data_IF_720819206764
#
_entry.id   IF_720819206764
#
_cell.length_a   1.000
_cell.length_b   1.000
_cell.length_c   1.000
_cell.angle_alpha   90.00
_cell.angle_beta   90.00
_cell.angle_gamma   90.00
#
_symmetry.space_group_name_H-M   'P 1'
#
loop_
_entity.id
_entity.type
_entity.pdbx_description
1 polymer ?
#
# COMPACT_ATOMS: atom_id res chain seq x y z
N UNK A 1 6.09 -2.88 80.55
CA UNK A 1 6.71 -3.86 80.26
C UNK A 1 7.11 -3.84 79.35
N UNK A 2 8.22 -3.66 78.58
CA UNK A 2 8.53 -3.40 77.64
C UNK A 2 9.80 -4.87 77.10
N UNK A 3 9.31 -5.76 76.47
CA UNK A 3 9.87 -6.77 75.81
C UNK A 3 10.68 -6.28 74.69
N UNK A 4 12.15 -6.57 74.56
CA UNK A 4 12.87 -6.73 73.70
C UNK A 4 13.23 -7.87 73.06
N UNK A 5 12.59 -8.14 71.87
CA UNK A 5 13.00 -9.52 71.02
C UNK A 5 14.20 -8.57 70.23
N UNK A 6 15.28 -9.85 70.41
CA UNK A 6 16.53 -9.74 69.49
C UNK A 6 16.36 -10.24 68.26
N UNK A 7 17.17 -9.38 67.58
CA UNK A 7 17.07 -9.65 66.02
C UNK A 7 18.46 -10.54 65.83
N UNK A 8 18.18 -11.93 65.85
CA UNK A 8 19.44 -12.74 64.93
C UNK A 8 19.31 -12.46 63.25
N UNK A 9 20.14 -11.84 63.51
CA UNK A 9 21.21 -11.66 61.94
C UNK A 9 21.88 -13.21 61.35
N UNK A 10 20.56 -13.58 60.65
CA UNK A 10 21.46 -14.38 60.02
C UNK A 10 22.45 -14.39 58.56
N UNK A 11 23.27 -14.39 58.94
CA UNK A 11 24.82 -14.16 58.08
C UNK A 11 24.14 -15.75 56.87
N UNK A 12 23.61 -15.04 55.80
CA UNK A 12 23.15 -15.53 54.29
C UNK A 12 24.92 -15.32 53.41
N UNK A 13 25.94 -16.31 53.75
CA UNK A 13 27.27 -16.02 52.78
C UNK A 13 26.21 -16.37 51.50
N UNK A 14 25.79 -15.24 50.50
CA UNK A 14 25.67 -15.20 48.99
C UNK A 14 26.91 -16.19 48.32
N UNK A 15 26.38 -17.48 48.57
CA UNK A 15 27.23 -18.07 47.00
C UNK A 15 27.15 -17.45 45.75
N UNK A 16 28.13 -16.43 45.54
CA UNK A 16 28.17 -15.90 44.02
C UNK A 16 28.29 -17.16 42.69
N UNK A 17 26.55 -17.32 42.45
CA UNK A 17 26.74 -18.61 41.08
C UNK A 17 27.45 -17.34 40.26
N UNK A 18 28.27 -17.86 39.75
CA UNK A 18 29.17 -17.07 38.65
C UNK A 18 28.27 -16.92 37.47
N UNK A 19 28.26 -16.15 36.99
CA UNK A 19 27.26 -15.43 35.65
C UNK A 19 27.73 -15.86 34.41
N UNK A 20 27.32 -16.95 33.59
CA UNK A 20 27.55 -17.48 32.45
C UNK A 20 27.43 -15.98 30.95
N UNK A 21 28.59 -15.63 31.31
CA UNK A 21 28.37 -14.47 30.04
C UNK A 21 28.08 -14.78 28.54
N UNK A 22 27.79 -16.09 28.21
CA UNK A 22 27.14 -16.07 27.05
C UNK A 22 25.60 -15.63 27.24
N UNK A 23 25.05 -15.54 28.24
CA UNK A 23 23.90 -15.03 28.23
C UNK A 23 22.91 -14.12 28.45
N UNK A 24 24.91 -12.84 28.78
CA UNK A 24 24.45 -11.20 28.45
C UNK A 24 24.42 -11.00 27.26
N UNK A 25 23.82 -9.51 27.06
CA UNK A 25 23.89 -9.08 25.78
C UNK A 25 25.27 -8.33 25.19
N UNK A 26 25.53 -8.26 24.03
CA UNK A 26 26.75 -8.15 23.16
C UNK A 26 27.29 -6.95 23.93
N UNK A 27 26.92 -5.95 24.01
CA UNK A 27 27.46 -4.51 25.17
C UNK A 27 28.01 -5.23 26.37
N UNK A 28 27.09 -5.91 27.01
CA UNK A 28 26.88 -6.21 28.60
C UNK A 28 28.35 -6.74 28.41
N UNK A 29 28.41 -7.99 27.54
CA UNK A 29 29.94 -8.31 27.20
C UNK A 29 31.31 -7.70 26.71
N UNK A 30 30.85 -6.98 26.42
CA UNK A 30 31.80 -6.12 25.81
C UNK A 30 32.53 -5.43 26.50
N UNK A 31 31.64 -4.51 27.62
CA UNK A 31 31.50 -4.16 29.13
C UNK A 31 32.65 -4.98 29.97
N UNK A 32 32.26 -6.15 30.13
CA UNK A 32 32.56 -7.54 30.75
C UNK A 32 34.46 -7.16 30.52
N UNK A 33 34.23 -6.94 29.14
CA UNK A 33 35.66 -7.87 28.63
C UNK A 33 36.94 -6.60 29.05
N UNK A 34 36.20 -5.25 28.63
CA UNK A 34 37.10 -4.01 28.54
C UNK A 34 37.27 -3.89 30.26
N UNK A 35 36.06 -4.32 31.31
CA UNK A 35 36.22 -4.36 32.67
C UNK A 35 37.55 -5.21 33.22
N UNK A 36 37.47 -6.26 32.76
CA UNK A 36 38.35 -7.55 32.69
C UNK A 36 40.07 -7.17 32.20
N UNK A 37 40.18 -6.55 31.70
CA UNK A 37 41.35 -6.08 30.62
C UNK A 37 41.71 -4.45 31.71
N UNK A 38 40.85 -3.38 31.97
CA UNK A 38 41.67 -2.71 32.84
C UNK A 38 41.93 -3.18 34.36
N UNK A 39 41.28 -4.20 34.90
CA UNK A 39 41.90 -4.98 36.22
C UNK A 39 42.86 -5.69 35.95
N UNK A 40 43.09 -6.15 34.98
CA UNK A 40 44.71 -7.04 35.00
C UNK A 40 45.68 -5.91 34.64
N UNK A 41 45.62 -4.43 33.55
CA UNK A 41 46.53 -4.00 33.67
C UNK A 41 46.85 -2.93 34.66
N UNK A 42 45.72 -3.27 35.91
CA UNK A 42 46.18 -2.62 37.28
C UNK A 42 46.49 -3.88 38.21
N UNK A 43 47.42 -4.85 37.61
CA UNK A 43 48.51 -6.09 38.55
C UNK A 43 47.18 -7.14 39.05
N UNK A 44 46.03 -7.48 39.25
CA UNK A 44 45.29 -7.99 39.91
C UNK A 44 45.09 -9.37 38.93
N UNK A 45 45.57 -10.63 40.07
CA UNK A 45 45.02 -11.34 39.57
C UNK A 45 43.90 -11.58 38.99
N UNK A 46 44.38 -13.06 38.08
CA UNK A 46 43.05 -13.52 37.53
C UNK A 46 41.60 -14.04 38.38
N UNK A 47 42.00 -14.75 39.83
CA UNK A 47 41.36 -15.18 40.41
C UNK A 47 40.59 -14.04 41.14
N UNK A 48 41.04 -13.02 41.54
CA UNK A 48 40.26 -12.02 41.99
C UNK A 48 39.06 -10.96 41.22
N UNK A 49 39.85 -11.09 39.84
CA UNK A 49 38.80 -10.23 38.90
C UNK A 49 37.81 -11.26 38.54
N UNK A 50 37.66 -12.85 38.57
CA UNK A 50 36.69 -13.68 38.16
C UNK A 50 35.66 -13.52 39.99
N UNK A 51 36.67 -13.01 40.67
CA UNK A 51 35.31 -12.57 41.69
C UNK A 51 34.68 -11.14 41.77
N UNK A 52 35.11 -10.10 41.38
CA UNK A 52 35.22 -8.80 40.80
C UNK A 52 33.85 -8.96 40.02
N UNK A 53 33.91 -9.32 39.00
CA UNK A 53 32.56 -9.46 37.57
C UNK A 53 32.35 -10.72 37.65
N UNK A 54 32.34 -11.32 38.35
CA UNK A 54 31.47 -12.90 38.65
C UNK A 54 31.18 -13.61 37.45
N UNK A 55 32.62 -13.96 36.91
CA UNK A 55 32.57 -14.48 36.02
C UNK A 55 34.08 -15.64 36.47
N UNK A 56 33.69 -16.99 35.31
CA UNK A 56 35.02 -17.75 35.39
C UNK A 56 36.51 -17.29 35.70
N UNK A 57 37.11 -17.92 36.26
CA UNK A 57 38.89 -17.27 35.84
C UNK A 57 39.70 -17.69 34.52
N UNK A 58 38.87 -19.01 34.17
CA UNK A 58 39.26 -19.23 32.70
C UNK A 58 38.66 -18.49 31.46
N UNK A 59 37.51 -17.58 31.81
CA UNK A 59 37.05 -16.73 30.88
C UNK A 59 38.13 -15.27 31.08
N UNK A 60 38.63 -14.95 32.57
CA UNK A 60 39.62 -13.60 32.28
C UNK A 60 41.06 -13.88 31.41
N UNK A 61 41.30 -15.41 31.72
CA UNK A 61 42.55 -15.51 30.99
C UNK A 61 42.63 -15.41 29.90
N UNK A 62 41.09 -16.00 29.23
CA UNK A 62 40.91 -15.80 27.74
C UNK A 62 40.96 -14.47 27.13
N UNK A 63 40.68 -13.65 28.13
CA UNK A 63 40.12 -12.68 27.30
C UNK A 63 41.40 -11.69 27.63
N UNK A 64 42.14 -12.21 28.49
CA UNK A 64 43.48 -11.30 28.68
C UNK A 64 44.64 -11.67 27.83
N UNK A 65 44.61 -12.67 27.53
CA UNK A 65 45.35 -13.38 26.10
C UNK A 65 44.55 -12.50 24.89
N UNK A 66 43.75 -12.68 24.65
CA UNK A 66 43.07 -12.12 22.92
C UNK A 66 43.94 -10.44 23.18
N UNK A 67 43.41 -9.78 24.41
CA UNK A 67 43.72 -8.13 24.64
C UNK A 67 45.63 -8.32 24.08
N UNK A 68 46.22 -9.54 24.71
CA UNK A 68 48.07 -9.38 24.72
C UNK A 68 48.12 -9.49 22.98
N UNK A 69 47.23 -10.54 22.17
CA UNK A 69 47.69 -10.69 21.26
C UNK A 69 46.95 -9.61 19.84
N UNK A 70 45.97 -9.09 20.61
CA UNK A 70 45.10 -8.00 19.22
C UNK A 70 44.68 -6.68 20.24
N UNK A 71 44.93 -6.22 21.17
CA UNK A 71 44.60 -5.25 21.81
C UNK A 71 43.26 -4.76 22.20
N UNK A 72 42.91 -3.53 21.56
CA UNK A 72 41.36 -2.96 22.39
C UNK A 72 40.39 -3.95 21.50
N UNK A 73 40.92 -4.15 20.25
CA UNK A 73 39.98 -4.38 19.17
C UNK A 73 39.60 -5.57 19.31
N UNK A 74 40.98 -6.61 19.58
CA UNK A 74 40.87 -8.04 20.11
C UNK A 74 39.36 -8.26 21.18
N UNK A 75 38.97 -7.33 22.10
CA UNK A 75 38.07 -7.75 22.59
C UNK A 75 36.87 -6.72 22.66
N UNK A 76 36.73 -5.90 21.63
CA UNK A 76 35.42 -5.25 21.12
C UNK A 76 34.82 -6.64 20.69
N UNK A 77 33.05 -5.80 20.56
CA UNK A 77 32.04 -6.27 20.20
C UNK A 77 32.35 -6.82 18.69
N UNK A 78 32.39 -8.14 18.52
CA UNK A 78 32.01 -8.63 16.99
C UNK A 78 30.98 -8.92 16.64
N UNK A 79 30.75 -8.87 15.40
CA UNK A 79 29.41 -9.04 14.13
C UNK A 79 29.01 -10.70 14.25
N UNK A 80 28.19 -10.77 15.16
CA UNK A 80 27.69 -12.27 14.94
C UNK A 80 27.17 -12.71 14.08
N UNK A 81 26.82 -14.11 13.51
CA UNK A 81 27.01 -14.56 12.43
C UNK A 81 27.74 -14.44 11.21
N UNK A 82 26.57 -14.62 9.99
CA UNK A 82 27.64 -15.00 8.57
C UNK A 82 28.12 -13.35 7.94
N UNK A 83 28.85 -12.98 7.40
CA UNK A 83 28.84 -11.28 6.88
C UNK A 83 27.81 -11.56 5.82
N UNK A 84 27.40 -9.97 5.60
CA UNK A 84 26.52 -10.32 4.57
C UNK A 84 27.06 -10.37 3.46
N UNK A 85 26.63 -11.40 2.82
CA UNK A 85 26.57 -12.34 1.24
C UNK A 85 27.57 -13.24 1.33
N UNK A 86 28.05 -13.91 2.71
CA UNK A 86 28.79 -15.11 2.41
C UNK A 86 27.34 -16.15 2.25
N UNK A 87 28.38 -17.06 1.63
CA UNK A 87 27.95 -18.21 1.02
C UNK A 87 26.29 -18.30 0.31
N UNK A 88 25.86 -17.40 -0.72
CA UNK A 88 25.31 -16.61 -1.32
C UNK A 88 24.69 -17.68 -2.51
N UNK A 89 23.77 -18.51 -2.68
CA UNK A 89 23.47 -19.18 -3.96
C UNK A 89 23.95 -18.71 -5.48
N UNK A 90 23.83 -17.43 -5.40
CA UNK A 90 24.29 -16.77 -7.02
C UNK A 90 25.53 -15.81 -6.69
N UNK A 91 25.96 -15.89 -7.62
CA UNK A 91 27.59 -14.97 -7.58
C UNK A 91 26.41 -13.33 -8.34
N UNK A 92 27.29 -12.58 -7.84
CA UNK A 92 27.21 -11.14 -8.02
C UNK A 92 26.69 -11.11 -9.64
N UNK A 93 27.82 -11.12 -10.15
CA UNK A 93 26.99 -11.17 -11.67
C UNK A 93 25.73 -12.05 -12.20
N UNK A 94 25.16 -13.12 -11.89
CA UNK A 94 24.39 -13.68 -11.65
C UNK A 94 23.14 -12.62 -11.31
N UNK A 95 23.19 -12.25 -9.93
CA UNK A 95 22.48 -11.40 -9.38
C UNK A 95 21.91 -10.41 -10.01
N UNK A 96 22.54 -9.34 -10.82
CA UNK A 96 22.57 -8.69 -11.32
C UNK A 96 21.84 -8.91 -13.05
N UNK A 97 22.61 -9.65 -13.65
CA UNK A 97 21.29 -10.65 -14.48
C UNK A 97 20.14 -10.58 -14.60
N UNK A 98 19.77 -11.64 -13.07
CA UNK A 98 18.55 -12.09 -12.93
C UNK A 98 17.76 -10.73 -12.62
N UNK A 99 18.21 -9.50 -12.05
CA UNK A 99 17.53 -8.63 -11.54
C UNK A 99 16.96 -7.63 -13.11
N UNK A 100 17.79 -7.48 -13.66
CA UNK A 100 18.29 -6.75 -14.78
C UNK A 100 16.86 -7.41 -15.65
N UNK A 101 16.95 -8.89 -15.75
CA UNK A 101 15.74 -9.45 -16.35
C UNK A 101 14.56 -9.58 -16.02
N UNK A 102 13.91 -9.62 -14.19
CA UNK A 102 12.92 -8.77 -13.77
C UNK A 102 12.34 -7.49 -13.99
N UNK A 103 13.46 -6.72 -14.17
CA UNK A 103 13.39 -5.46 -14.54
C UNK A 103 12.37 -5.15 -15.93
N UNK A 104 13.26 -5.59 -16.80
CA UNK A 104 13.43 -5.10 -18.22
C UNK A 104 12.12 -5.84 -19.20
N UNK A 105 11.61 -7.30 -18.43
CA UNK A 105 10.96 -8.35 -19.48
C UNK A 105 10.20 -8.82 -18.36
N UNK A 106 9.03 -8.78 -19.23
CA UNK A 106 7.96 -10.37 -18.55
C UNK A 106 8.22 -11.69 -18.47
N UNK A 107 7.62 -12.18 -17.35
CA UNK A 107 7.84 -13.91 -17.66
C UNK A 107 7.40 -14.29 -19.00
N UNK A 108 6.35 -13.83 -19.88
CA UNK A 108 6.28 -14.08 -20.66
C UNK A 108 7.39 -14.28 -22.09
N UNK A 109 7.84 -12.65 -22.00
CA UNK A 109 8.77 -12.59 -22.76
C UNK A 109 9.82 -13.26 -22.69
N UNK A 110 10.06 -13.93 -21.78
CA UNK A 110 11.10 -15.17 -21.56
C UNK A 110 10.65 -16.63 -21.64
N UNK A 111 9.17 -16.60 -22.27
CA UNK A 111 8.97 -17.99 -22.61
C UNK A 111 8.46 -18.88 -21.06
N UNK A 112 8.05 -18.14 -20.09
CA UNK A 112 7.87 -18.74 -19.07
C UNK A 112 5.99 -18.52 -18.76
N UNK A 113 5.23 -19.06 -18.02
CA UNK A 113 3.85 -19.54 -18.66
C UNK A 113 3.46 -18.86 -17.72
N UNK A 114 3.83 -17.78 -16.78
CA UNK A 114 3.49 -16.66 -16.08
C UNK A 114 3.07 -15.23 -16.23
N UNK A 115 1.74 -14.59 -16.20
CA UNK A 115 1.79 -13.08 -16.46
C UNK A 115 2.29 -12.61 -16.02
N UNK A 116 3.32 -12.69 -14.65
CA UNK A 116 3.67 -11.90 -13.62
C UNK A 116 4.95 -12.63 -13.22
N UNK A 117 5.93 -11.51 -12.74
CA UNK A 117 6.59 -12.18 -11.88
C UNK A 117 6.07 -12.72 -10.49
N UNK A 118 6.07 -14.27 -9.79
CA UNK A 118 6.26 -14.44 -8.58
C UNK A 118 7.37 -15.32 -8.23
N UNK A 119 7.52 -15.75 -7.09
CA UNK A 119 8.47 -16.91 -6.45
C UNK A 119 8.85 -18.14 -7.50
N UNK A 120 7.89 -18.22 -7.92
CA UNK A 120 8.14 -19.85 -8.95
C UNK A 120 8.69 -19.32 -10.19
N UNK A 121 7.75 -18.42 -10.67
CA UNK A 121 8.69 -17.94 -12.27
C UNK A 121 9.98 -17.27 -11.42
N UNK A 122 10.48 -16.56 -10.81
CA UNK A 122 11.57 -16.12 -10.35
C UNK A 122 12.79 -17.48 -10.42
N UNK A 123 11.93 -18.53 -9.33
CA UNK A 123 12.63 -19.64 -9.51
C UNK A 123 12.99 -20.43 -10.99
N UNK A 124 12.18 -20.51 -11.76
CA UNK A 124 12.24 -20.90 -12.69
C UNK A 124 13.44 -20.48 -13.59
N UNK A 125 13.45 -18.74 -13.34
CA UNK A 125 14.24 -17.84 -14.38
C UNK A 125 15.74 -17.71 -14.12
N UNK A 126 15.55 -18.45 -12.89
CA UNK A 126 17.22 -18.66 -12.08
C UNK A 126 17.71 -20.29 -12.45
N UNK A 127 16.85 -21.18 -12.45
CA UNK A 127 17.25 -22.26 -13.27
C UNK A 127 17.24 -21.79 -14.69
N UNK A 128 17.25 -21.45 -15.34
CA UNK A 128 17.11 -21.30 -16.76
C UNK A 128 18.55 -20.28 -17.32
N UNK A 129 18.66 -19.34 -16.22
CA UNK A 129 20.18 -18.64 -16.31
C UNK A 129 21.30 -19.18 -15.77
N UNK A 130 20.99 -20.00 -14.53
CA UNK A 130 21.92 -20.49 -14.17
C UNK A 130 22.74 -22.10 -13.47
N UNK A 131 21.50 -22.76 -14.42
CA UNK A 131 21.49 -24.22 -14.24
C UNK A 131 21.12 -25.04 -13.05
N UNK A 132 20.22 -24.61 -12.20
CA UNK A 132 20.15 -25.06 -11.25
C UNK A 132 18.70 -24.39 -10.39
N UNK A 133 18.05 -25.20 -9.75
CA UNK A 133 16.45 -25.27 -8.73
C UNK A 133 16.65 -24.55 -7.97
N UNK A 134 16.53 -23.43 -7.57
CA UNK A 134 16.70 -22.88 -6.24
C UNK A 134 15.63 -23.12 -5.41
N UNK A 135 14.85 -23.42 -4.40
CA UNK A 135 14.19 -23.49 -3.51
C UNK A 135 13.50 -22.40 -3.35
N UNK A 136 12.04 -22.50 -3.32
CA UNK A 136 11.12 -21.22 -3.64
C UNK A 136 11.29 -20.28 -2.55
N UNK A 137 11.53 -20.99 -1.33
CA UNK A 137 12.00 -19.57 -0.02
C UNK A 137 12.93 -18.82 -0.15
N UNK A 138 14.12 -19.71 -0.75
CA UNK A 138 15.22 -18.80 -1.12
C UNK A 138 14.80 -17.84 -2.08
N UNK A 139 13.97 -18.27 -3.22
CA UNK A 139 13.58 -17.02 -4.26
C UNK A 139 13.46 -15.84 -3.84
N UNK A 140 12.22 -16.19 -2.66
CA UNK A 140 11.45 -15.36 -1.90
C UNK A 140 12.51 -14.63 -1.22
N UNK A 141 13.78 -14.61 -0.64
CA UNK A 141 14.28 -13.98 0.29
C UNK A 141 15.53 -12.96 -0.96
N UNK A 142 15.71 -13.81 -2.14
CA UNK A 142 16.87 -12.84 -2.83
C UNK A 142 15.50 -11.83 -3.36
N UNK A 143 14.49 -11.92 -3.90
CA UNK A 143 13.54 -10.76 -3.95
C UNK A 143 13.45 -9.73 -3.47
N UNK A 144 12.88 -10.44 -1.96
CA UNK A 144 12.89 -8.95 -0.68
C UNK A 144 14.68 -8.27 -0.25
N UNK A 145 15.19 -9.11 -0.60
CA UNK A 145 16.78 -8.67 -0.50
C UNK A 145 17.23 -7.36 -1.73
N UNK A 146 16.69 -7.90 -3.19
CA UNK A 146 16.67 -7.11 -4.60
C UNK A 146 15.52 -5.81 -4.31
N UNK A 147 14.74 -5.56 -2.98
CA UNK A 147 13.68 -4.61 -3.11
C UNK A 147 12.45 -4.81 -3.27
N UNK A 148 12.37 -6.11 -4.26
CA UNK A 148 11.23 -6.41 -4.73
C UNK A 148 10.16 -6.76 -3.73
N UNK A 149 8.93 -6.20 -3.49
CA UNK A 149 7.73 -6.93 -2.96
C UNK A 149 6.47 -6.84 -3.85
N UNK A 150 5.75 -7.99 -2.74
CA UNK A 150 4.70 -8.07 -3.78
C UNK A 150 3.65 -6.90 -3.95
N UNK A 151 3.16 -6.75 -4.71
CA UNK A 151 2.18 -5.47 -5.17
C UNK A 151 0.99 -6.28 -6.26
N UNK A 152 -0.16 -5.43 -5.87
CA UNK A 152 -1.28 -5.66 -6.40
C UNK A 152 -1.25 -5.29 -7.69
N UNK A 153 -1.11 -6.03 -8.96
CA UNK A 153 -1.18 -5.38 -10.10
C UNK A 153 -1.97 -3.94 -10.73
N UNK A 154 -1.89 -3.19 -11.17
CA UNK A 154 -2.81 -2.23 -12.19
C UNK A 154 -3.11 -3.03 -13.47
N UNK A 155 -4.71 -3.05 -13.16
CA UNK A 155 -5.55 -3.57 -14.48
C UNK A 155 -5.44 -2.65 -15.69
N UNK A 156 -4.70 -3.01 -16.61
CA UNK A 156 -5.48 -1.99 -18.06
C UNK A 156 -5.83 -2.75 -19.25
N UNK A 157 -6.51 -2.63 -19.68
CA UNK A 157 -7.45 -2.58 -21.11
C UNK A 157 -6.48 -2.84 -21.98
N UNK A 158 -6.24 -3.95 -23.05
CA UNK A 158 -5.83 -4.24 -23.76
C UNK A 158 -5.48 -3.16 -24.77
N UNK A 159 -7.38 -2.41 -25.11
CA UNK A 159 -7.83 -2.22 -25.92
C UNK A 159 -7.90 -0.83 -25.83
N UNK A 160 -6.80 -0.23 -24.53
CA UNK A 160 -6.16 1.43 -24.40
C UNK A 160 -5.18 1.52 -25.23
N UNK A 161 -5.40 2.42 -25.89
CA UNK A 161 -5.12 3.33 -26.51
C UNK A 161 -3.73 4.65 -26.51
N UNK A 162 -2.36 4.07 -26.12
CA UNK A 162 -1.33 4.63 -25.72
C UNK A 162 -0.88 6.11 -26.36
N UNK A 163 -1.44 5.85 -27.47
CA UNK A 163 -1.04 7.32 -28.34
C UNK A 163 -2.23 8.65 -28.17
N UNK A 164 -3.43 7.49 -27.90
CA UNK A 164 -5.25 8.25 -27.24
C UNK A 164 -4.97 9.46 -26.02
N UNK A 165 -4.18 8.15 -25.07
CA UNK A 165 -3.70 8.86 -23.82
C UNK A 165 -2.92 9.99 -23.88
N UNK A 166 -2.04 9.67 -24.36
CA UNK A 166 -0.82 10.79 -24.90
C UNK A 166 -1.27 12.19 -25.28
N UNK A 167 -2.38 11.69 -25.86
CA UNK A 167 -2.79 13.06 -26.59
C UNK A 167 -3.51 13.52 -25.91
N UNK A 168 -4.68 13.39 -25.04
CA UNK A 168 -5.80 13.40 -24.15
C UNK A 168 -5.04 14.66 -23.70
N UNK A 169 -3.63 13.90 -22.79
CA UNK A 169 -3.10 14.50 -21.63
C UNK A 169 -2.12 15.82 -21.95
N UNK A 170 -1.51 15.88 -23.19
CA UNK A 170 -0.73 16.79 -23.92
C UNK A 170 -1.19 17.48 -24.88
N UNK A 171 -2.71 17.93 -25.42
CA UNK A 171 -3.78 18.41 -26.55
C UNK A 171 -5.07 18.72 -25.92
N UNK A 172 -5.77 17.47 -25.28
CA UNK A 172 -7.29 17.66 -25.81
C UNK A 172 -7.57 18.57 -24.21
N UNK A 173 -6.87 17.85 -23.46
CA UNK A 173 -7.69 18.32 -22.30
C UNK A 173 -6.88 20.17 -21.52
N UNK A 174 -5.52 20.02 -22.13
CA UNK A 174 -5.13 21.25 -21.63
C UNK A 174 -6.02 22.57 -22.98
N UNK A 175 -6.44 22.42 -24.38
CA UNK A 175 -7.39 22.99 -25.18
C UNK A 175 -8.71 22.72 -24.34
N UNK A 176 -9.15 22.10 -23.93
CA UNK A 176 -11.05 22.41 -22.99
C UNK A 176 -10.22 23.28 -21.51
N UNK A 177 -9.34 23.04 -21.16
CA UNK A 177 -8.92 23.63 -19.92
C UNK A 177 -8.90 25.47 -20.32
N UNK A 178 -8.14 25.45 -21.23
CA UNK A 178 -8.10 27.02 -21.48
C UNK A 178 -9.21 27.52 -21.88
N UNK A 179 -10.47 26.99 -22.98
CA UNK A 179 -11.78 27.27 -23.32
C UNK A 179 -12.19 27.36 -22.18
N UNK A 180 -12.41 26.62 -20.89
CA UNK A 180 -13.65 26.81 -19.75
C UNK A 180 -13.06 27.84 -19.18
N UNK A 181 -11.79 28.27 -19.15
CA UNK A 181 -10.79 29.38 -18.14
C UNK A 181 -11.99 30.52 -19.04
N UNK A 182 -11.57 30.99 -20.22
CA UNK A 182 -12.17 31.74 -21.36
C UNK A 182 -13.78 31.96 -21.28
N UNK A 183 -14.19 30.89 -21.14
CA UNK A 183 -15.94 30.70 -21.27
C UNK A 183 -16.62 30.82 -19.95
N UNK A 184 -15.48 31.23 -19.13
CA UNK A 184 -16.05 31.23 -16.74
C UNK A 184 -16.65 29.88 -16.96
N UNK A 185 -16.43 28.56 -17.86
CA UNK A 185 -17.34 27.54 -18.09
C UNK A 185 -16.57 26.84 -16.50
N UNK A 186 -17.56 25.74 -15.89
CA UNK A 186 -16.62 24.83 -14.95
C UNK A 186 -17.00 23.53 -15.47
N UNK A 187 -16.14 23.01 -15.01
CA UNK A 187 -15.11 21.39 -15.86
C UNK A 187 -15.82 20.76 -14.34
N UNK A 188 -16.23 19.96 -15.08
CA UNK A 188 -17.27 18.52 -14.28
C UNK A 188 -16.60 17.17 -14.66
N UNK A 189 -16.23 16.32 -14.20
CA UNK A 189 -15.85 15.29 -14.30
C UNK A 189 -16.98 13.72 -13.46
N UNK A 190 -17.55 13.14 -14.96
CA UNK A 190 -18.60 12.47 -14.31
C UNK A 190 -18.00 11.13 -14.52
N UNK A 191 -19.08 10.11 -14.22
CA UNK A 191 -19.07 8.63 -14.06
C UNK A 191 -20.24 7.79 -13.65
N UNK A 192 -20.70 6.60 -13.83
CA UNK A 192 -21.92 5.85 -13.64
C UNK A 192 -21.12 4.75 -12.86
N UNK A 193 -21.71 4.75 -11.75
CA UNK A 193 -21.48 4.02 -10.78
C UNK A 193 -22.43 2.89 -10.20
N UNK A 194 -22.29 1.30 -10.27
CA UNK A 194 -23.55 0.65 -9.46
C UNK A 194 -23.00 0.20 -8.10
N UNK A 195 -23.85 -0.08 -7.30
CA UNK A 195 -23.25 -0.40 -5.74
C UNK A 195 -24.03 -1.40 -5.31
N UNK A 196 -23.73 -2.63 -4.93
CA UNK A 196 -24.66 -4.17 -4.77
C UNK A 196 -24.37 -4.22 -3.22
N UNK A 197 -25.35 -4.73 -2.73
CA UNK A 197 -25.18 -5.73 -1.53
C UNK A 197 -24.42 -6.71 -1.64
N UNK A 198 -23.50 -6.85 -0.87
CA UNK A 198 -22.59 -8.19 -0.48
C UNK A 198 -21.51 -8.35 -1.09
N UNK A 199 -21.01 -6.57 -1.79
CA UNK A 199 -19.63 -6.90 -2.77
C UNK A 199 -18.42 -5.98 -1.94
N UNK A 200 -17.54 -5.95 -1.95
CA UNK A 200 -16.14 -5.93 -1.14
C UNK A 200 -16.33 -6.18 0.60
N UNK A 201 -15.77 -7.66 0.89
CA UNK A 201 -15.73 -7.79 1.71
C UNK A 201 -14.24 -7.64 2.28
N UNK A 202 -14.12 -6.73 3.34
CA UNK A 202 -13.10 -6.39 4.29
C UNK A 202 -12.57 -7.68 4.99
N UNK A 203 -11.01 -8.11 5.04
CA UNK A 203 -10.46 -9.02 6.57
C UNK A 203 -10.61 -8.47 7.69
N UNK A 204 -11.86 -9.34 8.36
CA UNK A 204 -11.64 -9.62 10.05
C UNK A 204 -10.54 -10.25 10.75
N UNK A 205 -10.37 -10.10 12.06
CA UNK A 205 -9.71 -10.57 12.89
C UNK A 205 -10.30 -12.41 13.10
N UNK A 206 -9.59 -13.50 13.28
CA UNK A 206 -10.17 -13.95 13.92
C UNK A 206 -8.72 -15.41 14.52
N UNK A 207 -9.48 -16.15 15.52
CA UNK A 207 -8.34 -17.29 15.76
C UNK A 207 -7.46 -18.05 14.69
N UNK A 208 -6.08 -18.08 14.91
CA UNK A 208 -5.30 -18.70 13.88
C UNK A 208 -6.11 -19.95 13.51
N UNK A 209 -6.27 -20.60 11.97
CA UNK A 209 -7.33 -21.34 11.43
C UNK A 209 -8.34 -21.40 11.70
N UNK A 210 -9.11 -20.55 12.04
CA UNK A 210 -10.51 -20.22 12.29
C UNK A 210 -10.95 -18.97 11.20
N UNK A 211 -12.05 -19.55 9.99
CA UNK A 211 -12.31 -18.41 9.38
C UNK A 211 -13.65 -17.85 9.65
N UNK A 212 -13.60 -16.38 9.81
CA UNK A 212 -14.83 -15.34 10.50
C UNK A 212 -15.99 -15.98 9.66
N UNK A 213 -17.18 -15.88 9.89
CA UNK A 213 -18.40 -15.96 8.93
C UNK A 213 -18.81 -14.54 9.37
N UNK A 214 -19.50 -14.03 8.14
CA UNK A 214 -20.21 -12.72 7.84
C UNK A 214 -21.28 -13.40 7.37
N UNK A 215 -22.97 -13.24 8.23
CA UNK A 215 -24.29 -13.66 7.05
C UNK A 215 -24.36 -12.39 6.49
N UNK A 216 -24.66 -12.48 5.32
CA UNK A 216 -25.46 -11.22 4.49
C UNK A 216 -26.65 -12.35 4.14
N UNK A 217 -27.51 -11.37 3.48
CA UNK A 217 -28.79 -12.13 2.67
C UNK A 217 -28.39 -12.59 1.38
N UNK A 218 -28.70 -13.55 0.45
CA UNK A 218 -28.75 -13.86 -0.28
C UNK A 218 -28.83 -13.36 -1.69
N UNK A 219 -30.15 -12.74 -1.23
CA UNK A 219 -30.76 -11.84 -2.19
C UNK A 219 -29.58 -10.67 -2.56
N UNK A 220 -29.34 -10.53 -3.80
CA UNK A 220 -28.52 -9.11 -4.19
C UNK A 220 -29.25 -7.92 -4.48
N UNK A 221 -29.46 -6.83 -3.67
CA UNK A 221 -29.80 -5.49 -4.56
C UNK A 221 -28.68 -4.54 -4.61
N UNK A 222 -29.44 -4.13 -5.95
CA UNK A 222 -28.53 -3.14 -6.52
C UNK A 222 -29.06 -1.48 -6.68
N UNK A 223 -28.30 -0.61 -6.32
CA UNK A 223 -28.52 0.69 -6.90
C UNK A 223 -27.50 1.69 -7.82
N UNK A 224 -27.90 2.41 -8.80
CA UNK A 224 -26.93 2.90 -9.39
C UNK A 224 -27.32 4.52 -9.15
N UNK A 225 -26.18 4.65 -9.32
CA UNK A 225 -25.64 6.54 -9.41
C UNK A 225 -24.74 6.89 -10.46
N UNK A 226 -25.28 8.28 -10.83
CA UNK A 226 -24.27 8.87 -12.01
C UNK A 226 -23.94 10.33 -10.57
N UNK A 227 -22.81 10.05 -10.83
CA UNK A 227 -21.32 11.81 -10.04
C UNK A 227 -21.29 12.71 -11.02
N UNK A 228 -20.67 13.59 -10.58
CA UNK A 228 -19.79 14.74 -11.41
C UNK A 228 -19.37 15.57 -10.24
N UNK A 229 -18.04 15.65 -10.38
CA UNK A 229 -17.27 16.33 -9.44
C UNK A 229 -16.28 17.76 -10.32
N UNK A 230 -15.58 17.93 -9.39
CA UNK A 230 -14.96 19.22 -9.69
C UNK A 230 -13.39 19.73 -9.19
N UNK A 231 -12.50 19.85 -9.21
CA UNK A 231 -11.12 20.06 -8.65
C UNK A 231 -11.79 21.36 -7.98
N UNK A 232 -12.62 21.97 -7.42
CA UNK A 232 -12.59 22.78 -6.81
C UNK A 232 -13.87 22.31 -5.91
N UNK A 233 -13.63 20.64 -5.40
CA UNK A 233 -14.44 19.72 -4.27
C UNK A 233 -15.87 19.95 -4.51
N UNK A 234 -16.64 20.58 -5.92
CA UNK A 234 -17.98 20.55 -6.00
C UNK A 234 -18.11 18.78 -5.90
N UNK A 235 -19.43 19.03 -5.58
CA UNK A 235 -19.79 16.93 -5.97
C UNK A 235 -21.77 17.20 -6.55
N UNK A 236 -21.78 16.38 -7.45
CA UNK A 236 -23.16 16.50 -7.40
C UNK A 236 -23.49 14.98 -8.21
N UNK A 237 -24.51 14.60 -7.67
CA UNK A 237 -25.08 12.78 -8.21
C UNK A 237 -26.66 12.68 -7.92
N UNK A 238 -26.76 11.99 -8.37
CA UNK A 238 -28.53 11.23 -8.57
C UNK A 238 -28.04 9.62 -8.90
N UNK A 239 -29.27 8.94 -7.90
CA UNK A 239 -29.24 8.11 -7.64
C UNK A 239 -30.45 7.61 -9.13
N UNK A 240 -30.70 6.84 -9.98
CA UNK A 240 -31.38 5.71 -10.58
C UNK A 240 -31.79 4.53 -10.54
N UNK A 241 -32.69 3.89 -11.41
CA UNK A 241 -33.62 2.83 -10.88
C UNK A 241 -33.06 2.02 -12.75
N UNK A 242 -33.10 1.05 -12.50
CA UNK A 242 -32.50 0.20 -14.03
C UNK A 242 -31.29 0.82 -14.55
N UNK A 243 -30.61 0.64 -16.03
CA UNK A 243 -29.70 0.89 -16.58
C UNK A 243 -29.51 2.65 -16.86
N UNK A 244 -28.62 2.90 -17.44
CA UNK A 244 -28.55 4.26 -17.81
C UNK A 244 -29.05 4.67 -19.03
N UNK A 245 -29.57 5.78 -19.56
CA UNK A 245 -29.99 5.73 -20.19
C UNK A 245 -30.20 7.15 -20.86
N UNK A 246 -30.65 7.60 -22.20
CA UNK A 246 -30.32 8.79 -22.81
C UNK A 246 -31.18 9.93 -21.97
N UNK A 247 -32.40 9.43 -21.56
CA UNK A 247 -33.49 10.38 -20.92
C UNK A 247 -32.70 10.39 -19.01
N UNK A 248 -31.81 9.70 -18.78
CA UNK A 248 -32.13 9.94 -17.48
C UNK A 248 -30.45 10.71 -17.25
N UNK A 249 -29.26 10.06 -18.49
CA UNK A 249 -28.68 11.52 -18.40
C UNK A 249 -28.95 12.59 -18.61
N UNK A 250 -29.53 13.03 -20.12
CA UNK A 250 -30.26 14.35 -20.05
C UNK A 250 -30.96 14.58 -18.85
N UNK A 251 -31.47 14.19 -17.94
CA UNK A 251 -32.41 14.32 -16.40
C UNK A 251 -30.86 15.29 -15.54
N UNK A 252 -29.62 14.29 -15.89
CA UNK A 252 -28.84 14.17 -14.91
C UNK A 252 -28.06 16.03 -15.58
N UNK A 253 -27.79 16.09 -16.57
CA UNK A 253 -27.28 16.94 -17.40
C UNK A 253 -27.99 18.48 -17.27
N UNK A 254 -29.44 18.33 -17.08
CA UNK A 254 -30.40 19.45 -16.92
C UNK A 254 -30.01 20.09 -15.03
N UNK A 255 -29.58 19.26 -14.43
CA UNK A 255 -30.02 19.48 -13.17
C UNK A 255 -28.47 20.22 -12.76
N UNK A 256 -26.95 19.52 -13.47
CA UNK A 256 -26.10 20.21 -13.71
C UNK A 256 -25.76 21.44 -13.90
N UNK A 257 -26.48 21.81 -15.03
CA UNK A 257 -26.49 23.07 -15.25
C UNK A 257 -27.26 24.14 -14.99
N UNK A 258 -28.23 23.53 -13.68
CA UNK A 258 -29.38 24.38 -12.63
C UNK A 258 -28.36 24.75 -11.94
N UNK A 259 -27.79 23.67 -11.28
CA UNK A 259 -27.11 23.68 -10.25
C UNK A 259 -25.22 24.59 -9.99
N UNK A 260 -25.32 24.30 -11.57
CA UNK A 260 -23.70 25.13 -11.40
C UNK A 260 -24.07 26.49 -11.87
N UNK A 261 -24.98 26.75 -12.53
CA UNK A 261 -25.41 29.05 -12.70
C UNK A 261 -24.17 29.67 -13.79
N UNK A 262 -23.53 28.35 -14.33
CA UNK A 262 -22.56 28.78 -15.74
C UNK A 262 -22.42 27.73 -16.50
N UNK A 263 -21.84 28.03 -17.38
CA UNK A 263 -21.96 26.98 -18.74
C UNK A 263 -21.25 26.13 -18.20
N UNK A 264 -20.96 24.85 -18.13
CA UNK A 264 -20.71 23.46 -17.51
C UNK A 264 -19.88 22.58 -18.71
N UNK A 265 -18.66 22.35 -18.47
CA UNK A 265 -17.90 21.40 -19.44
C UNK A 265 -18.22 20.15 -18.01
N UNK A 266 -18.32 19.08 -19.35
CA UNK A 266 -18.79 17.67 -19.01
C UNK A 266 -17.72 16.78 -19.28
N UNK A 267 -16.76 16.23 -18.69
CA UNK A 267 -16.29 14.75 -19.60
C UNK A 267 -16.70 13.55 -18.96
N UNK A 268 -16.87 12.41 -19.60
CA UNK A 268 -17.46 11.21 -19.51
C UNK A 268 -16.46 10.83 -19.80
N UNK A 269 -16.61 8.99 -19.36
CA UNK A 269 -16.43 8.16 -20.30
C UNK A 269 -16.84 7.77 -21.62
N UNK A 270 -16.26 6.83 -22.44
CA UNK A 270 -17.06 7.13 -23.61
C UNK A 270 -17.71 5.78 -23.72
N UNK A 271 -18.51 5.83 -23.40
CA UNK A 271 -20.24 5.08 -22.99
C UNK A 271 -20.85 4.83 -24.59
N UNK A 272 -21.39 3.90 -25.43
CA UNK A 272 -22.52 4.26 -26.70
C UNK A 272 -23.85 5.05 -26.11
N UNK A 273 -24.39 4.94 -24.79
CA UNK A 273 -25.19 6.06 -24.41
C UNK A 273 -25.08 7.14 -24.38
N UNK A 274 -23.60 7.73 -24.27
CA UNK A 274 -23.48 9.35 -24.14
C UNK A 274 -23.36 9.49 -25.78
N UNK A 275 -23.35 8.76 -27.01
CA UNK A 275 -23.54 9.22 -28.23
C UNK A 275 -24.48 9.07 -28.72
N UNK A 276 -25.70 8.93 -28.18
CA UNK A 276 -27.11 8.76 -28.47
C UNK A 276 -28.09 9.82 -28.76
N UNK A 277 -28.59 9.57 -30.24
CA UNK A 277 -29.02 10.79 -31.06
C UNK A 277 -29.87 11.58 -30.25
N UNK A 278 -30.24 10.88 -29.13
CA UNK A 278 -31.22 12.10 -28.49
C UNK A 278 -30.46 12.51 -27.55
N UNK A 279 -29.33 12.37 -27.42
CA UNK A 279 -28.20 12.97 -26.18
C UNK A 279 -27.44 14.19 -27.39
N UNK A 280 -27.35 13.66 -28.19
CA UNK A 280 -26.29 14.81 -29.29
C UNK A 280 -27.40 15.65 -29.85
N UNK A 281 -28.97 15.71 -30.17
CA UNK A 281 -29.83 16.58 -30.40
C UNK A 281 -29.95 17.51 -29.34
N UNK A 282 -29.78 17.23 -28.10
CA UNK A 282 -30.24 17.73 -27.01
C UNK A 282 -29.08 18.95 -26.35
N UNK A 283 -28.03 17.95 -26.48
CA UNK A 283 -26.86 19.21 -26.41
C UNK A 283 -26.85 20.47 -27.83
N UNK A 284 -26.86 19.86 -28.68
CA UNK A 284 -26.82 21.19 -29.94
C UNK A 284 -27.78 21.93 -29.49
N UNK A 285 -29.10 21.89 -28.42
CA UNK A 285 -30.09 23.24 -27.86
C UNK A 285 -29.54 23.29 -26.89
N UNK A 286 -28.57 22.57 -26.38
CA UNK A 286 -27.81 23.75 -24.94
C UNK A 286 -26.33 24.03 -25.08
N UNK A 287 -26.06 23.83 -26.10
CA UNK A 287 -25.01 23.78 -26.12
C UNK A 287 -24.21 25.58 -25.93
N UNK A 288 -25.24 26.53 -25.51
CA UNK A 288 -24.65 27.96 -25.04
C UNK A 288 -24.29 27.35 -23.49
N UNK A 289 -25.11 26.50 -22.53
CA UNK A 289 -24.98 25.88 -21.63
C UNK A 289 -24.06 24.90 -21.20
N UNK A 290 -24.38 23.83 -21.71
CA UNK A 290 -23.30 22.37 -21.56
C UNK A 290 -22.14 21.74 -22.74
N UNK A 291 -21.33 21.51 -22.75
CA UNK A 291 -20.99 20.98 -23.49
C UNK A 291 -19.93 19.76 -23.08
N UNK A 292 -20.11 18.68 -23.95
CA UNK A 292 -19.84 17.11 -23.51
C UNK A 292 -18.39 17.02 -24.07
N UNK A 293 -17.52 16.00 -23.50
CA UNK A 293 -15.69 15.81 -23.32
C UNK A 293 -16.18 14.41 -23.30
N UNK A 294 -15.54 13.46 -24.13
CA UNK A 294 -14.78 11.95 -23.91
C UNK A 294 -13.73 12.08 -23.62
N UNK A 295 -13.21 11.23 -22.74
CA UNK A 295 -12.18 10.29 -22.29
C UNK A 295 -11.80 9.54 -23.31
N UNK A 296 -10.17 9.18 -23.21
CA UNK A 296 -10.22 8.11 -24.43
C UNK A 296 -10.56 6.77 -23.75
N UNK A 297 -11.45 6.14 -25.32
CA UNK A 297 -11.59 4.34 -24.64
C UNK A 297 -10.70 3.88 -23.78
N UNK A 298 -11.75 2.96 -22.79
CA UNK A 298 -10.93 2.35 -21.98
C UNK A 298 -9.43 2.82 -21.37
N UNK A 299 -9.96 3.86 -20.54
CA UNK A 299 -8.97 4.82 -19.69
C UNK A 299 -9.58 5.24 -18.57
N UNK A 300 -10.36 4.42 -17.66
CA UNK A 300 -11.08 4.83 -16.25
C UNK A 300 -9.97 5.37 -15.22
N UNK A 301 -8.75 5.24 -15.34
CA UNK A 301 -7.44 5.68 -14.24
C UNK A 301 -7.76 7.26 -14.46
N UNK A 302 -8.00 8.05 -15.87
CA UNK A 302 -7.95 9.00 -16.23
C UNK A 302 -9.12 10.52 -15.47
N UNK A 303 -9.90 9.52 -15.22
CA UNK A 303 -11.16 9.84 -14.79
C UNK A 303 -11.26 10.26 -12.69
N UNK A 304 -11.10 11.46 -12.41
CA UNK A 304 -11.18 11.81 -11.16
C UNK A 304 -12.33 10.74 -10.28
N UNK A 305 -13.74 11.01 -10.89
CA UNK A 305 -14.94 10.82 -10.66
C UNK A 305 -14.47 9.09 -9.60
N UNK A 306 -13.65 8.39 -10.32
CA UNK A 306 -13.60 7.05 -10.33
C UNK A 306 -13.20 6.62 -8.70
N UNK A 307 -12.20 7.38 -8.43
CA UNK A 307 -11.85 7.63 -6.95
C UNK A 307 -13.09 8.25 -5.56
N UNK A 308 -13.66 9.17 -6.14
CA UNK A 308 -14.75 9.24 -4.98
C UNK A 308 -15.78 8.10 -5.34
N UNK A 309 -15.83 6.99 -6.35
CA UNK A 309 -16.73 5.89 -6.72
C UNK A 309 -15.95 4.87 -5.60
N UNK A 310 -14.94 4.78 -5.58
CA UNK A 310 -14.12 3.73 -4.85
C UNK A 310 -14.33 4.28 -3.38
N UNK A 311 -14.06 5.20 -3.00
CA UNK A 311 -14.11 5.80 -1.69
C UNK A 311 -15.64 5.65 -1.03
N UNK A 312 -17.24 5.68 -2.34
CA UNK A 312 -17.76 4.98 -1.92
C UNK A 312 -18.61 3.85 -2.19
N UNK A 313 -18.00 3.02 -2.62
CA UNK A 313 -17.69 1.89 -2.66
C UNK A 313 -16.91 1.00 -1.68
N UNK A 314 -16.17 2.03 -0.72
CA UNK A 314 -15.22 1.62 0.37
C UNK A 314 -16.57 1.78 1.80
N UNK A 315 -16.60 2.82 1.54
CA UNK A 315 -17.62 3.48 2.62
C UNK A 315 -18.77 2.66 2.89
N UNK A 316 -19.56 2.70 1.61
CA UNK A 316 -21.09 1.43 2.02
C UNK A 316 -20.52 0.11 2.55
N UNK A 317 -19.39 -0.24 2.17
CA UNK A 317 -19.27 -1.82 2.87
C UNK A 317 -18.54 -1.88 4.20
N UNK A 318 -18.14 -0.64 4.36
CA UNK A 318 -17.29 -0.48 6.00
C UNK A 318 -18.80 -0.56 6.92
N UNK A 319 -18.10 -1.29 7.97
CA UNK A 319 -19.17 -1.68 9.54
C UNK A 319 -20.11 -2.48 8.81
N UNK A 320 -21.85 -2.34 9.44
CA UNK A 320 -23.14 -3.33 9.38
C UNK A 320 -23.36 -2.91 8.09
N UNK A 321 -23.43 -3.64 7.21
CA UNK A 321 -24.01 -4.39 6.00
C UNK A 321 -25.17 -3.86 5.72
N UNK A 322 -25.79 -3.42 4.63
CA UNK A 322 -27.61 -2.92 4.14
C UNK A 322 -27.78 -4.48 3.80
N UNK A 323 -28.81 -4.79 4.58
CA UNK A 323 -29.63 -6.14 4.03
C UNK A 323 -30.68 -5.77 3.11
N UNK A 324 -30.77 -4.64 2.42
CA UNK A 324 -32.06 -4.03 1.39
C UNK A 324 -31.45 -3.04 0.71
N UNK A 325 -32.09 -2.48 -0.49
CA UNK A 325 -31.95 -1.40 -1.23
C UNK A 325 -32.37 -0.18 -0.36
N UNK A 326 -33.07 0.24 0.30
CA UNK A 326 -33.04 1.30 1.12
C UNK A 326 -32.34 1.70 2.23
N UNK A 327 -31.62 0.56 2.95
CA UNK A 327 -30.62 0.79 3.50
C UNK A 327 -29.36 1.45 2.72
N UNK A 328 -28.94 0.36 1.74
CA UNK A 328 -27.72 0.60 0.63
C UNK A 328 -27.87 1.93 -0.03
N UNK A 329 -29.02 2.36 -0.35
CA UNK A 329 -29.13 4.02 -1.06
C UNK A 329 -29.12 4.91 0.08
N UNK A 330 -29.44 4.68 1.50
CA UNK A 330 -29.31 5.60 2.26
C UNK A 330 -27.95 5.74 2.73
N UNK A 331 -27.18 4.49 3.21
CA UNK A 331 -25.73 4.40 3.18
C UNK A 331 -24.84 5.16 2.25
N UNK A 332 -25.17 4.88 0.83
CA UNK A 332 -24.83 5.85 -0.17
C UNK A 332 -25.14 7.17 -0.64
N UNK A 333 -26.44 7.68 -0.08
CA UNK A 333 -26.66 8.57 -0.02
C UNK A 333 -25.87 9.72 1.28
N UNK A 334 -25.92 9.12 2.54
CA UNK A 334 -25.16 9.94 4.22
C UNK A 334 -23.80 10.25 2.97
N UNK A 335 -22.86 8.84 2.62
CA UNK A 335 -21.38 9.17 2.07
C UNK A 335 -21.55 10.60 1.33
N UNK A 336 -22.45 10.51 0.05
CA UNK A 336 -22.07 11.45 -0.91
C UNK A 336 -22.84 13.15 -0.37
N UNK A 337 -23.34 12.94 0.49
CA UNK A 337 -24.01 14.06 0.94
C UNK A 337 -22.77 14.73 2.06
N UNK A 338 -21.84 13.78 2.58
CA UNK A 338 -20.98 14.02 3.35
C UNK A 338 -19.69 14.55 3.05
N UNK A 339 -19.21 14.18 1.22
CA UNK A 339 -18.75 14.51 -0.01
C UNK A 339 -19.25 16.10 -0.52
N UNK A 340 -20.54 16.03 -0.45
CA UNK A 340 -20.78 17.49 -0.59
C UNK A 340 -20.67 18.81 0.14
N UNK A 341 -20.55 18.25 1.08
CA UNK A 341 -20.28 19.05 2.46
C UNK A 341 -18.87 19.24 2.79
N UNK A 342 -17.89 18.33 2.59
CA UNK A 342 -16.93 18.21 2.56
C UNK A 342 -15.63 18.75 1.17
N UNK A 343 -15.60 20.12 0.85
CA UNK A 343 -15.08 20.30 -0.24
C UNK A 343 -13.55 19.47 -0.15
N UNK A 344 -12.83 19.71 0.86
CA UNK A 344 -11.52 19.63 0.67
C UNK A 344 -11.26 18.47 0.36
N UNK A 345 -12.18 17.16 0.97
CA UNK A 345 -11.97 15.78 0.43
C UNK A 345 -11.96 15.36 -0.88
N UNK A 346 -13.05 16.06 -1.29
CA UNK A 346 -13.09 16.14 -2.63
C UNK A 346 -11.99 16.51 -3.50
N UNK A 347 -11.51 17.45 -3.25
CA UNK A 347 -10.51 18.19 -4.46
C UNK A 347 -9.08 17.18 -3.71
N UNK A 348 -8.82 16.13 -2.52
CA UNK A 348 -7.79 15.31 -3.04
C UNK A 348 -7.99 14.05 -4.06
N UNK A 349 -9.26 13.76 -4.30
CA UNK A 349 -9.13 12.95 -5.58
C UNK A 349 -8.56 13.25 -6.75
N UNK A 350 -8.27 14.74 -7.44
CA UNK A 350 -7.40 14.97 -8.22
C UNK A 350 -5.92 15.17 -7.41
N UNK A 351 -5.67 15.18 -6.83
CA UNK A 351 -4.49 14.50 -6.47
C UNK A 351 -3.62 13.67 -6.39
N UNK A 352 -4.27 12.15 -6.71
CA UNK A 352 -3.65 11.28 -7.43
C UNK A 352 -2.93 11.22 -8.68
N UNK A 353 -1.62 10.75 -8.55
CA UNK A 353 -0.85 10.37 -9.87
C UNK A 353 -1.20 10.73 -11.13
N UNK A 354 -2.28 9.68 -11.74
CA UNK A 354 -3.18 9.68 -12.67
C UNK A 354 -3.66 10.67 -13.34
N UNK A 355 -4.76 11.77 -12.32
CA UNK A 355 -5.44 12.28 -12.24
C UNK A 355 -5.35 13.95 -11.67
N UNK A 356 -3.67 14.42 -11.56
CA UNK A 356 -3.01 15.52 -11.37
C UNK A 356 -3.56 16.24 -12.68
N UNK A 357 -2.90 16.11 -13.33
CA UNK A 357 -3.51 16.72 -14.51
C UNK A 357 -4.82 17.73 -14.59
N UNK A 358 -5.77 17.36 -13.99
CA UNK A 358 -6.75 18.04 -14.03
C UNK A 358 -7.30 18.86 -12.49
N UNK A 359 -5.79 18.80 -11.47
CA UNK A 359 -5.80 19.11 -10.67
C UNK A 359 -6.15 20.74 -10.58
#
# INVERSE_FOLDING_TARGET
>A
VIAYSTLQVVSQNPTSSKTDARTLTQEAQEMLRKQIVRLRKAGRPNKDIAEIVGVSESHCSRVWKRYQQGGSSAVAKGQRGRRHGDQRTLTAEQEATIKRLLTDKSPLQLKLSFALWNREAVRLLIQQQCGFLMPIRTAGEYLSRWGFTPQKPAKWAKEQSTPAVARWLTKDYPEIAKRAKAEKAEIYWGDETGIQTGANVEKGYSPKGKTPVLRQTAKKHRINMISAITNQGKVRFMFYKENMNSKRLITFMRRLIKDAGRKVYLILDNLKVHHSELVKRWLTKHKAEIEVFYLPSYSPELNPDEYLNNSLKGRVHSGVRAQNKEQLETKARAHMRHLQNNRSKTKKFFEHRCVSYAA
#
